data_IF_004387460466
#
_entry.id   IF_004387460466
#
_cell.length_a   1.000
_cell.length_b   1.000
_cell.length_c   1.000
_cell.angle_alpha   90.00
_cell.angle_beta   90.00
_cell.angle_gamma   90.00
#
_symmetry.space_group_name_H-M   'P 1'
#
loop_
_entity.id
_entity.type
_entity.pdbx_description
1 polymer ?
#
# COMPACT_ATOMS: atom_id res chain seq x y z
N UNK A 1 25.59 -5.57 25.38
CA UNK A 1 24.59 -6.93 24.74
C UNK A 1 23.11 -6.15 23.94
N UNK A 2 23.20 -7.05 22.98
CA UNK A 2 22.03 -6.29 22.00
C UNK A 2 20.91 -5.39 22.38
N UNK A 3 21.08 -3.95 21.99
CA UNK A 3 19.46 -3.49 21.92
C UNK A 3 18.88 -3.86 21.10
N UNK A 4 17.55 -3.81 21.51
CA UNK A 4 16.62 -4.64 20.31
C UNK A 4 16.44 -4.35 19.09
N UNK A 5 17.13 -4.98 18.54
CA UNK A 5 16.39 -4.73 16.51
C UNK A 5 14.70 -4.38 16.50
N UNK A 6 14.32 -3.07 16.91
CA UNK A 6 12.65 -3.00 16.30
C UNK A 6 13.47 -3.51 15.34
N UNK A 7 12.80 -4.71 14.71
CA UNK A 7 12.65 -5.29 13.32
C UNK A 7 11.09 -4.80 13.18
N UNK A 8 11.32 -3.69 12.50
CA UNK A 8 9.69 -2.71 11.56
C UNK A 8 9.29 -4.26 11.07
N UNK A 9 8.60 -4.90 11.62
CA UNK A 9 7.91 -5.81 10.86
C UNK A 9 6.82 -5.66 10.18
N UNK A 10 5.81 -4.44 10.70
CA UNK A 10 4.59 -3.83 10.41
C UNK A 10 5.07 -3.31 8.87
N UNK A 11 5.96 -2.66 8.17
CA UNK A 11 5.46 -2.42 6.80
C UNK A 11 6.33 -2.97 5.86
N UNK A 12 6.94 -4.44 6.23
CA UNK A 12 6.98 -5.93 5.54
C UNK A 12 5.02 -6.15 5.28
N UNK A 13 4.09 -6.33 6.11
CA UNK A 13 3.24 -6.92 5.87
C UNK A 13 2.30 -6.13 5.34
N UNK A 14 2.51 -4.55 5.55
CA UNK A 14 1.45 -3.72 4.79
C UNK A 14 2.23 -3.78 3.30
N UNK A 15 3.33 -4.12 3.05
CA UNK A 15 3.73 -4.34 1.61
C UNK A 15 2.97 -5.22 0.90
N UNK A 16 2.92 -6.82 1.84
CA UNK A 16 2.74 -8.01 1.14
C UNK A 16 1.43 -7.88 1.07
N UNK A 17 0.31 -7.51 2.10
CA UNK A 17 -0.97 -6.98 2.10
C UNK A 17 -1.54 -6.44 0.71
N UNK A 18 -0.70 -4.99 0.16
CA UNK A 18 -1.34 -4.13 -0.79
C UNK A 18 -0.77 -4.76 -2.28
N UNK A 19 0.35 -5.57 -1.82
CA UNK A 19 0.41 -6.67 -3.23
C UNK A 19 -0.06 -7.15 -3.72
N UNK A 20 -0.82 -7.58 -2.21
CA UNK A 20 -1.95 -8.85 -2.96
C UNK A 20 -3.17 -8.37 -2.98
N UNK A 21 -3.66 -7.46 -2.27
CA UNK A 21 -4.86 -6.73 -2.63
C UNK A 21 -4.74 -6.05 -4.41
N UNK A 22 -3.46 -5.35 -4.57
CA UNK A 22 -3.20 -4.82 -5.98
C UNK A 22 -3.99 -5.70 -6.83
N UNK A 23 -3.24 -7.17 -6.62
CA UNK A 23 -2.95 -7.83 -7.66
C UNK A 23 -4.72 -8.32 -8.11
N UNK A 24 -5.54 -8.90 -6.62
CA UNK A 24 -7.09 -9.32 -6.96
C UNK A 24 -7.73 -8.40 -7.34
N UNK A 25 -7.51 -6.85 -6.85
CA UNK A 25 -8.57 -6.32 -7.64
C UNK A 25 -7.93 -5.50 -9.40
N UNK A 26 -7.22 -6.15 -9.70
CA UNK A 26 -6.77 -6.05 -10.99
C UNK A 26 -7.59 -5.84 -12.16
N UNK A 27 -8.14 -7.23 -11.96
CA UNK A 27 -9.04 -8.10 -13.20
C UNK A 27 -10.75 -7.52 -12.77
N UNK A 28 -10.76 -6.91 -11.66
CA UNK A 28 -11.99 -5.89 -11.22
C UNK A 28 -11.94 -4.46 -11.90
N UNK A 29 -10.57 -4.16 -11.80
CA UNK A 29 -10.67 -2.94 -12.47
C UNK A 29 -11.10 -2.93 -14.28
N UNK A 30 -10.30 -4.01 -14.72
CA UNK A 30 -10.54 -4.56 -16.39
C UNK A 30 -11.93 -4.87 -16.29
N UNK A 31 -12.43 -4.95 -15.60
CA UNK A 31 -13.88 -5.50 -15.58
C UNK A 31 -15.04 -4.68 -15.57
N UNK A 32 -14.59 -3.83 -14.84
CA UNK A 32 -15.33 -2.48 -14.50
C UNK A 32 -14.96 -1.45 -15.57
N UNK A 33 -13.67 -1.63 -15.97
CA UNK A 33 -13.61 -0.43 -17.39
C UNK A 33 -12.58 0.71 -16.79
N UNK A 34 -12.41 0.13 -15.59
CA UNK A 34 -11.49 1.54 -14.78
C UNK A 34 -9.70 1.43 -15.25
N UNK A 35 -9.63 2.93 -15.50
CA UNK A 35 -8.55 3.11 -16.12
C UNK A 35 -6.67 2.72 -14.77
N UNK A 36 -5.96 2.01 -15.28
CA UNK A 36 -4.54 1.47 -14.60
C UNK A 36 -4.00 2.47 -13.84
N UNK A 37 -4.30 3.72 -14.62
CA UNK A 37 -3.84 5.19 -13.12
C UNK A 37 -4.67 4.78 -11.92
N UNK A 38 -5.71 4.67 -12.08
CA UNK A 38 -6.48 4.57 -10.72
C UNK A 38 -5.85 3.71 -9.79
N UNK A 39 -5.48 2.58 -10.45
CA UNK A 39 -4.73 1.25 -9.70
C UNK A 39 -3.57 1.45 -9.33
N UNK A 40 -3.00 2.41 -9.97
CA UNK A 40 -1.51 2.92 -9.90
C UNK A 40 -1.48 4.34 -8.77
N UNK A 41 -2.86 4.49 -8.77
CA UNK A 41 -2.48 6.18 -7.80
C UNK A 41 -3.20 5.16 -6.23
N UNK A 42 -4.05 4.27 -6.32
CA UNK A 42 -4.69 3.33 -5.17
C UNK A 42 -3.23 2.81 -4.90
N UNK A 43 -2.08 1.76 -5.79
CA UNK A 43 -0.95 1.26 -4.86
C UNK A 43 -0.07 2.51 -4.41
N UNK A 44 -0.31 3.96 -4.92
CA UNK A 44 1.13 5.28 -4.31
C UNK A 44 0.61 5.59 -2.92
N UNK A 45 -1.43 5.60 -2.90
CA UNK A 45 -1.74 5.93 -1.75
C UNK A 45 -1.75 5.39 -0.59
N UNK A 46 -1.90 3.60 -0.96
CA UNK A 46 -2.18 2.69 0.57
C UNK A 46 -0.72 3.29 1.23
N UNK A 47 0.32 3.06 0.66
CA UNK A 47 1.82 3.42 1.38
C UNK A 47 1.87 4.50 2.55
N UNK A 48 1.45 5.46 1.46
CA UNK A 48 1.59 7.07 1.85
C UNK A 48 0.92 7.49 2.92
N UNK A 49 -0.71 6.91 3.26
CA UNK A 49 -1.90 6.89 4.34
C UNK A 49 -0.80 6.25 5.37
N UNK A 50 -0.34 4.85 5.08
CA UNK A 50 0.38 4.22 6.12
C UNK A 50 1.23 4.91 6.53
N UNK A 51 2.13 5.90 5.75
CA UNK A 51 3.73 6.51 6.34
C UNK A 51 3.29 7.68 7.06
N UNK A 52 1.88 8.26 7.12
CA UNK A 52 1.32 9.33 8.42
C UNK A 52 1.76 10.63 7.28
N UNK A 53 2.32 10.92 6.29
CA UNK A 53 3.22 11.84 5.42
C UNK A 53 1.63 12.73 5.02
N UNK A 54 0.69 12.13 4.46
CA UNK A 54 -0.46 13.16 4.47
C UNK A 54 -1.72 14.02 5.30
N UNK A 55 -1.20 13.46 6.79
CA UNK A 55 -1.67 13.82 8.16
C UNK A 55 -1.44 14.82 8.30
N UNK A 56 -0.05 15.61 8.11
CA UNK A 56 0.66 16.70 8.55
C UNK A 56 0.61 18.04 8.25
N UNK A 57 -0.12 18.20 6.73
CA UNK A 57 -0.49 19.09 5.60
C UNK A 57 -1.51 19.52 5.42
N UNK A 58 -2.42 19.31 6.17
CA UNK A 58 -3.73 19.66 6.46
C UNK A 58 -4.10 20.51 7.79
#
# INVERSE_FOLDING_TARGET
>A
MANSANTNTVPKLYRSVIEDVINDVRDIFLDDGVDEQVLMELKTEFPLWCSGVRIQQI
#
